data_IF_770271160598
#
_entry.id   IF_770271160598
#
_cell.length_a   1.000
_cell.length_b   1.000
_cell.length_c   1.000
_cell.angle_alpha   90.00
_cell.angle_beta   90.00
_cell.angle_gamma   90.00
#
_symmetry.space_group_name_H-M   'P 1'
#
loop_
_entity.id
_entity.type
_entity.pdbx_description
1 polymer ?
#
# COMPACT_ATOMS: atom_id res chain seq x y z
N UNK A 1 22.25 14.96 0.32
CA UNK A 1 20.98 15.50 0.71
C UNK A 1 20.50 15.99 -0.77
N UNK A 2 20.58 16.73 -1.41
CA UNK A 2 20.41 17.06 -2.35
C UNK A 2 20.43 15.81 -3.27
N UNK A 3 21.33 14.97 -3.90
CA UNK A 3 21.57 14.21 -4.70
C UNK A 3 20.68 12.78 -3.98
N UNK A 4 20.65 12.73 -2.61
CA UNK A 4 19.17 11.83 -2.53
C UNK A 4 17.83 12.12 -2.32
N UNK A 5 17.49 13.08 -2.46
CA UNK A 5 16.32 14.03 -2.92
C UNK A 5 15.97 13.83 -4.29
N UNK A 6 16.95 14.11 -5.28
CA UNK A 6 16.90 14.03 -6.76
C UNK A 6 16.96 12.34 -7.02
N UNK A 7 17.60 11.17 -6.14
CA UNK A 7 17.71 9.58 -6.60
C UNK A 7 16.13 9.57 -5.99
N UNK A 8 15.20 9.87 -5.08
CA UNK A 8 14.22 9.45 -4.44
C UNK A 8 12.66 10.78 -5.09
N UNK A 9 12.91 11.53 -6.10
CA UNK A 9 11.91 12.30 -6.27
C UNK A 9 11.49 12.29 -7.82
N UNK A 10 11.67 11.53 -8.38
CA UNK A 10 11.52 11.11 -9.94
C UNK A 10 11.64 12.22 -10.59
N UNK A 11 12.48 13.26 -10.43
CA UNK A 11 12.09 14.41 -11.09
C UNK A 11 12.51 13.94 -12.74
N UNK A 12 12.46 14.40 -13.83
CA UNK A 12 13.09 14.48 -15.32
C UNK A 12 14.29 14.26 -15.64
N UNK A 13 15.00 15.17 -15.16
CA UNK A 13 16.41 15.30 -15.00
C UNK A 13 17.44 14.18 -14.10
N UNK A 14 17.80 12.71 -14.13
CA UNK A 14 18.65 12.10 -13.46
C UNK A 14 19.80 13.26 -13.60
N UNK A 15 20.02 13.85 -12.22
CA UNK A 15 21.65 14.59 -12.36
C UNK A 15 22.71 13.77 -12.74
N UNK A 16 23.14 14.44 -13.73
CA UNK A 16 24.48 13.84 -14.09
C UNK A 16 25.44 13.40 -12.84
N UNK A 17 25.56 13.56 -11.96
CA UNK A 17 26.04 12.76 -10.58
C UNK A 17 24.90 11.58 -10.34
N UNK A 18 23.96 11.31 -10.37
CA UNK A 18 22.55 10.21 -10.26
C UNK A 18 23.69 9.24 -11.26
N UNK A 19 23.41 9.81 -12.56
CA UNK A 19 23.51 8.72 -13.50
C UNK A 19 25.15 8.47 -13.09
N UNK A 20 26.38 9.07 -12.55
CA UNK A 20 27.22 8.60 -12.73
C UNK A 20 27.75 7.74 -11.54
N UNK A 21 26.97 7.77 -10.44
CA UNK A 21 26.91 6.86 -9.11
C UNK A 21 26.23 5.66 -9.29
N UNK A 22 25.32 5.45 -10.12
CA UNK A 22 24.88 4.69 -11.03
C UNK A 22 25.49 3.23 -11.97
N UNK A 23 25.89 4.44 -12.53
CA UNK A 23 26.97 3.63 -13.22
C UNK A 23 27.90 3.03 -12.49
N UNK A 24 28.83 3.80 -11.42
CA UNK A 24 29.83 3.11 -10.88
C UNK A 24 29.14 2.10 -9.94
N UNK A 25 28.12 2.18 -8.98
CA UNK A 25 27.27 1.13 -8.64
C UNK A 25 26.86 -0.34 -9.26
N UNK A 26 26.52 -0.28 -10.62
CA UNK A 26 26.52 -1.54 -11.97
C UNK A 26 27.86 -1.63 -11.65
N UNK A 27 28.73 -0.98 -12.27
CA UNK A 27 29.97 -1.60 -12.57
C UNK A 27 31.02 -1.91 -11.26
N UNK A 28 30.84 -1.92 -10.32
CA UNK A 28 31.33 -1.65 -8.97
C UNK A 28 30.71 -3.98 -8.68
N UNK A 29 29.20 -3.73 -8.73
CA UNK A 29 28.42 -5.04 -8.63
C UNK A 29 29.24 -5.89 -9.81
N UNK A 30 29.12 -5.57 -11.01
CA UNK A 30 29.43 -6.27 -11.98
C UNK A 30 31.37 -6.83 -11.55
N UNK A 31 32.03 -6.05 -10.99
CA UNK A 31 33.55 -6.30 -10.91
C UNK A 31 33.59 -7.29 -10.00
N UNK A 32 32.38 -8.15 -9.22
CA UNK A 32 32.62 -8.87 -8.15
C UNK A 32 31.80 -10.11 -8.32
N UNK A 33 30.96 -9.85 -9.64
CA UNK A 33 30.05 -11.30 -9.56
C UNK A 33 30.61 -12.53 -9.99
N UNK A 34 32.11 -12.79 -10.33
CA UNK A 34 32.99 -14.07 -10.40
C UNK A 34 33.91 -13.94 -9.29
N UNK A 35 33.70 -13.36 -7.85
CA UNK A 35 33.91 -13.48 -6.64
C UNK A 35 33.53 -14.35 -5.87
N UNK A 36 33.61 -14.04 -4.47
CA UNK A 36 33.10 -14.86 -3.37
C UNK A 36 32.07 -13.58 -2.61
N UNK A 37 32.79 -11.93 -3.48
CA UNK A 37 31.84 -10.58 -3.21
C UNK A 37 30.69 -10.74 -3.41
N UNK A 38 30.92 -11.49 -4.87
CA UNK A 38 29.41 -11.30 -5.64
C UNK A 38 28.06 -11.44 -4.20
N UNK A 39 28.29 -12.30 -3.58
CA UNK A 39 27.18 -12.68 -2.06
C UNK A 39 27.42 -12.12 -1.17
N UNK A 40 27.94 -10.42 -1.52
CA UNK A 40 28.02 -9.50 -0.34
C UNK A 40 26.87 -8.91 0.24
N UNK A 41 27.08 -8.42 1.74
CA UNK A 41 25.92 -7.62 2.00
C UNK A 41 25.93 -6.19 1.03
N UNK A 42 26.52 -5.52 1.20
CA UNK A 42 27.22 -4.30 -0.03
C UNK A 42 25.96 -4.62 -1.21
N UNK A 43 26.62 -5.80 -1.96
CA UNK A 43 26.22 -5.78 -3.46
C UNK A 43 24.49 -6.29 -3.39
N UNK A 44 23.88 -6.75 -2.32
CA UNK A 44 22.68 -7.21 -2.26
C UNK A 44 21.72 -5.41 -2.13
N UNK A 45 22.56 -4.83 -1.08
CA UNK A 45 21.83 -3.43 -0.94
C UNK A 45 22.06 -2.72 -2.14
N UNK A 46 23.22 -2.79 -2.71
CA UNK A 46 23.40 -1.99 -4.23
C UNK A 46 22.41 -2.22 -4.80
N UNK A 47 22.05 -3.84 -4.90
CA UNK A 47 20.66 -4.01 -6.12
C UNK A 47 19.59 -3.59 -5.69
N UNK A 48 19.50 -3.84 -4.39
CA UNK A 48 17.65 -3.66 -4.16
C UNK A 48 17.75 -2.40 -4.28
N UNK A 49 18.59 -1.67 -4.11
CA UNK A 49 18.53 -0.13 -4.62
C UNK A 49 18.02 0.11 -5.98
N UNK A 50 18.95 -1.16 -6.90
CA UNK A 50 18.70 -0.49 -8.42
C UNK A 50 17.28 -0.86 -8.60
N UNK A 51 16.69 -2.15 -7.84
CA UNK A 51 15.28 -2.44 -8.24
C UNK A 51 14.32 -1.15 -7.67
N UNK A 52 14.47 -0.48 -6.96
CA UNK A 52 13.76 0.84 -6.31
C UNK A 52 13.77 1.67 -6.92
N UNK A 53 15.19 2.20 -7.98
CA UNK A 53 15.32 2.97 -8.35
C UNK A 53 14.70 2.86 -10.29
N UNK A 54 14.81 1.32 -10.43
CA UNK A 54 14.24 1.02 -11.90
C UNK A 54 12.42 0.86 -12.15
N UNK A 55 12.47 1.17 -10.49
CA UNK A 55 10.42 1.18 -10.31
C UNK A 55 10.33 2.83 -9.99
N UNK A 56 10.95 3.42 -9.44
CA UNK A 56 10.60 5.18 -9.43
C UNK A 56 10.57 5.58 -11.17
N UNK A 57 11.14 4.95 -12.00
CA UNK A 57 11.76 5.40 -13.26
C UNK A 57 10.20 4.48 -14.53
N UNK A 58 9.93 4.10 -13.50
CA UNK A 58 8.55 3.20 -14.35
C UNK A 58 9.18 1.98 -15.45
N UNK A 59 10.14 1.54 -15.02
CA UNK A 59 11.48 0.60 -15.78
C UNK A 59 11.08 -0.57 -15.26
N UNK A 60 9.56 -1.32 -15.68
CA UNK A 60 9.43 -2.69 -15.37
C UNK A 60 10.31 -3.29 -15.79
N UNK A 61 10.70 -3.88 -17.15
CA UNK A 61 11.75 -4.76 -17.07
C UNK A 61 13.27 -4.63 -16.51
N UNK A 62 13.63 -3.52 -16.42
CA UNK A 62 15.03 -3.27 -15.78
C UNK A 62 14.66 -3.78 -14.07
N UNK A 63 13.97 -3.27 -13.45
CA UNK A 63 13.06 -3.69 -12.30
C UNK A 63 13.38 -5.20 -11.85
N UNK A 64 12.57 -5.63 -13.04
CA UNK A 64 12.61 -7.31 -13.00
C UNK A 64 13.68 -8.13 -12.82
N UNK A 65 14.81 -7.28 -13.87
CA UNK A 65 16.42 -8.02 -14.04
C UNK A 65 16.99 -7.82 -13.02
N UNK A 66 16.78 -6.57 -12.16
CA UNK A 66 17.20 -6.47 -10.55
C UNK A 66 16.96 -7.35 -9.66
N UNK A 67 15.22 -7.33 -9.80
CA UNK A 67 15.09 -8.34 -8.84
C UNK A 67 15.39 -9.87 -8.77
N UNK A 68 15.38 -10.61 -10.18
CA UNK A 68 15.79 -11.61 -10.47
C UNK A 68 17.15 -12.06 -10.44
N UNK A 69 18.09 -11.08 -10.62
CA UNK A 69 19.55 -10.84 -9.92
C UNK A 69 19.41 -11.21 -7.95
N UNK A 70 18.64 -10.13 -7.60
CA UNK A 70 18.70 -10.26 -5.86
C UNK A 70 18.20 -11.34 -5.67
N UNK A 71 16.85 -12.24 -6.06
CA UNK A 71 16.52 -13.72 -5.59
C UNK A 71 17.60 -14.70 -6.05
N UNK A 72 18.26 -14.27 -7.11
CA UNK A 72 19.48 -15.54 -7.09
C UNK A 72 20.29 -15.18 -6.18
N UNK A 73 21.15 -14.01 -5.92
CA UNK A 73 22.17 -14.10 -4.90
C UNK A 73 21.87 -14.40 -3.38
N UNK A 74 20.43 -14.03 -3.17
CA UNK A 74 19.82 -14.43 -2.02
C UNK A 74 19.54 -16.34 -1.54
N UNK A 75 19.74 -16.81 -2.81
CA UNK A 75 19.10 -18.20 -2.61
C UNK A 75 20.77 -18.73 -3.16
N UNK A 76 21.98 -18.39 -3.36
CA UNK A 76 22.87 -18.69 -3.04
C UNK A 76 23.58 -18.54 -1.85
N UNK A 77 23.01 -17.47 -1.23
CA UNK A 77 23.45 -17.15 0.21
C UNK A 77 22.99 -18.17 1.04
N UNK A 78 21.90 -18.80 0.22
CA UNK A 78 21.26 -20.07 1.47
C UNK A 78 19.77 -19.76 2.05
N UNK A 79 19.16 -18.48 1.14
CA UNK A 79 17.65 -17.58 1.70
C UNK A 79 18.16 -17.02 2.87
N UNK A 80 16.81 -16.14 2.66
CA UNK A 80 16.92 -15.03 3.72
C UNK A 80 16.79 -14.97 5.35
N UNK A 81 16.71 -16.60 5.56
CA UNK A 81 17.36 -16.51 7.19
C UNK A 81 18.87 -16.42 6.99
N UNK A 82 19.56 -16.40 6.23
CA UNK A 82 21.18 -16.07 6.16
C UNK A 82 21.50 -14.74 6.69
N UNK A 83 20.63 -13.85 6.00
CA UNK A 83 21.02 -12.47 6.43
C UNK A 83 20.43 -12.01 8.24
N UNK A 84 22.32 -11.73 8.45
CA UNK A 84 22.40 -11.73 10.01
C UNK A 84 21.31 -10.46 10.42
N UNK A 85 21.15 -9.44 9.98
CA UNK A 85 20.51 -8.03 10.14
C UNK A 85 19.08 -8.53 9.77
N UNK A 86 17.85 -8.64 10.71
CA UNK A 86 17.08 -8.80 10.43
C UNK A 86 16.24 -7.89 9.53
N UNK A 87 16.90 -6.56 10.48
CA UNK A 87 15.73 -5.16 9.47
C UNK A 87 16.15 -5.05 8.22
N UNK A 88 17.44 -5.78 7.37
CA UNK A 88 17.83 -5.94 5.85
C UNK A 88 16.55 -6.93 5.03
N UNK A 89 16.77 -8.10 6.10
CA UNK A 89 16.11 -9.18 5.39
C UNK A 89 14.53 -8.35 4.94
N UNK A 90 13.83 -7.38 6.00
CA UNK A 90 12.54 -7.25 5.97
C UNK A 90 12.96 -6.09 4.47
N UNK A 91 13.79 -5.19 4.39
CA UNK A 91 14.23 -4.26 3.92
C UNK A 91 13.63 -5.11 1.96
N UNK A 92 14.62 -6.34 1.90
CA UNK A 92 14.39 -7.29 0.61
C UNK A 92 13.16 -7.40 0.36
N UNK A 93 12.49 -7.91 1.48
CA UNK A 93 10.86 -8.53 1.25
C UNK A 93 9.72 -7.36 0.67
N UNK A 94 9.97 -6.57 1.42
CA UNK A 94 9.62 -4.90 1.24
C UNK A 94 9.48 -4.59 -0.50
N UNK A 95 10.53 -4.22 -0.48
CA UNK A 95 10.86 -4.24 -1.86
C UNK A 95 10.39 -5.22 -2.92
N UNK A 96 10.47 -6.02 -2.45
CA UNK A 96 9.45 -7.45 -3.64
C UNK A 96 8.38 -7.44 -3.65
N UNK A 97 7.73 -6.74 -2.14
CA UNK A 97 6.10 -6.65 -1.87
C UNK A 97 5.68 -5.20 -2.90
N UNK A 98 6.79 -4.40 -2.77
CA UNK A 98 6.34 -2.95 -3.26
C UNK A 98 6.37 -2.91 -5.09
N UNK A 99 7.65 -4.19 -5.36
CA UNK A 99 7.25 -4.51 -6.80
C UNK A 99 6.04 -5.34 -7.36
N UNK A 100 5.30 -5.93 -6.17
CA UNK A 100 4.32 -6.97 -6.34
C UNK A 100 2.81 -6.09 -6.67
N UNK A 101 2.60 -4.64 -5.51
CA UNK A 101 2.02 -3.73 -5.79
C UNK A 101 2.06 -2.84 -7.20
N UNK A 102 2.85 -2.60 -7.59
CA UNK A 102 3.46 -1.99 -8.95
C UNK A 102 3.12 -2.62 -9.98
N UNK A 103 3.40 -3.98 -10.45
CA UNK A 103 3.56 -4.93 -11.44
C UNK A 103 2.17 -5.63 -11.53
N UNK A 104 1.51 -6.31 -10.66
CA UNK A 104 1.16 -7.30 -10.17
C UNK A 104 1.42 -8.57 -9.97
N UNK A 105 2.63 -8.52 -9.50
CA UNK A 105 3.70 -10.04 -9.65
C UNK A 105 3.13 -10.84 -8.49
N UNK A 106 3.45 -11.98 -8.96
CA UNK A 106 3.66 -12.42 -7.00
C UNK A 106 5.28 -13.05 -6.66
N UNK A 107 4.95 -12.95 -5.15
CA UNK A 107 6.25 -12.81 -4.21
C UNK A 107 6.84 -14.12 -4.15
N UNK A 108 7.79 -13.85 -4.47
CA UNK A 108 8.76 -15.26 -3.94
C UNK A 108 9.88 -15.34 -2.53
N UNK A 109 9.69 -14.00 -1.70
CA UNK A 109 10.20 -13.73 -0.96
C UNK A 109 9.43 -13.68 0.23
N UNK A 110 8.86 -14.49 0.86
CA UNK A 110 7.88 -15.15 2.34
C UNK A 110 8.86 -14.79 3.31
N UNK A 111 7.72 -13.88 3.78
CA UNK A 111 8.15 -13.17 5.11
C UNK A 111 6.93 -12.65 6.25
N UNK A 112 6.74 -13.74 6.94
CA UNK A 112 5.79 -13.81 8.29
C UNK A 112 6.47 -13.65 9.91
N UNK A 113 6.40 -12.51 10.23
CA UNK A 113 6.47 -12.23 11.45
C UNK A 113 5.69 -11.84 12.47
N UNK A 114 4.67 -12.34 12.32
CA UNK A 114 3.37 -11.56 12.92
C UNK A 114 3.66 -12.21 14.40
N UNK A 115 3.70 -13.53 14.41
CA UNK A 115 3.72 -13.94 15.76
C UNK A 115 4.90 -13.42 16.95
N UNK A 116 5.66 -12.72 16.13
CA UNK A 116 6.90 -12.27 17.23
C UNK A 116 6.50 -10.80 17.49
N UNK A 117 5.91 -10.42 16.67
CA UNK A 117 4.88 -8.65 16.36
C UNK A 117 4.19 -8.80 17.57
N UNK A 118 3.29 -9.86 17.98
CA UNK A 118 2.31 -10.08 18.91
C UNK A 118 3.01 -10.52 20.41
N UNK A 119 4.31 -11.49 20.46
CA UNK A 119 4.97 -11.62 21.40
C UNK A 119 5.42 -10.52 21.53
N UNK A 120 6.59 -9.65 21.18
CA UNK A 120 6.72 -8.33 21.16
C UNK A 120 5.49 -7.16 22.18
N UNK A 121 4.20 -7.17 21.22
CA UNK A 121 3.52 -6.46 21.75
C UNK A 121 2.86 -7.24 23.53
N UNK A 122 3.02 -8.22 23.44
CA UNK A 122 2.61 -8.65 24.97
C UNK A 122 3.57 -8.66 26.01
N UNK A 123 4.99 -8.67 25.38
CA UNK A 123 5.77 -8.22 26.51
C UNK A 123 5.89 -6.70 26.84
N UNK A 124 5.32 -5.54 25.97
CA UNK A 124 5.06 -4.43 25.98
C UNK A 124 3.45 -4.10 26.81
N UNK A 125 3.04 -5.60 27.59
CA UNK A 125 2.03 -5.52 28.10
C UNK A 125 0.44 -5.18 27.19
N UNK A 126 0.78 -5.33 25.83
CA UNK A 126 -0.83 -4.87 25.02
C UNK A 126 -0.26 -6.41 24.87
N UNK A 127 -2.34 -6.48 25.01
CA UNK A 127 -2.53 -8.10 24.46
C UNK A 127 -4.06 -7.74 23.54
N UNK A 128 -3.42 -8.58 22.20
CA UNK A 128 -4.13 -8.42 20.89
C UNK A 128 -5.29 -9.19 21.61
N UNK A 129 -6.50 -9.09 21.39
CA UNK A 129 -7.74 -9.47 21.03
C UNK A 129 -7.13 -11.29 21.16
N UNK A 130 -7.44 -12.64 22.15
CA UNK A 130 -7.02 -13.82 22.14
C UNK A 130 -7.50 -14.33 20.74
N UNK A 131 -8.76 -14.03 20.05
CA UNK A 131 -9.60 -14.27 19.16
C UNK A 131 -9.97 -13.72 18.09
N UNK A 132 -10.35 -13.44 16.75
CA UNK A 132 -11.47 -12.52 16.38
C UNK A 132 -12.85 -13.17 17.37
N UNK A 133 -13.04 -11.50 18.09
CA UNK A 133 -13.91 -11.10 18.58
C UNK A 133 -14.85 -10.72 17.76
N UNK A 134 -15.27 -11.28 16.28
CA UNK A 134 -16.01 -10.59 15.06
C UNK A 134 -16.80 -9.44 15.80
N UNK A 135 -17.10 -7.87 15.20
CA UNK A 135 -18.68 -7.35 14.93
C UNK A 135 -19.42 -8.76 14.10
N UNK A 136 -20.14 -10.08 14.01
CA UNK A 136 -20.89 -10.86 13.68
C UNK A 136 -20.01 -11.44 12.63
N UNK A 137 -20.80 -12.73 12.31
CA UNK A 137 -20.62 -14.12 11.66
C UNK A 137 -20.30 -13.27 9.99
N UNK A 138 -20.17 -12.16 9.79
CA UNK A 138 -19.76 -11.59 8.58
C UNK A 138 -18.69 -12.41 7.39
N UNK A 139 -17.42 -12.01 7.88
CA UNK A 139 -16.73 -12.49 7.89
C UNK A 139 -15.97 -13.96 7.86
N UNK A 140 -16.83 -15.21 8.96
CA UNK A 140 -16.60 -16.26 9.11
C UNK A 140 -16.42 -17.44 7.52
N UNK A 141 -16.81 -16.87 6.20
CA UNK A 141 -17.23 -17.45 5.39
C UNK A 141 -16.31 -17.19 4.55
N UNK A 142 -15.03 -15.90 5.06
CA UNK A 142 -13.41 -16.47 4.32
C UNK A 142 -13.18 -17.20 4.08
N UNK A 143 -11.94 -17.60 3.39
CA UNK A 143 -10.72 -18.33 3.27
C UNK A 143 -9.78 -17.93 4.96
N UNK A 144 -9.75 -18.94 5.35
CA UNK A 144 -8.93 -18.80 6.38
C UNK A 144 -8.05 -17.73 6.45
N UNK A 145 -6.78 -17.62 5.17
CA UNK A 145 -5.71 -17.15 5.55
C UNK A 145 -6.16 -15.27 5.33
N UNK A 146 -7.17 -14.94 4.35
CA UNK A 146 -7.64 -13.68 4.60
C UNK A 146 -8.34 -13.35 5.80
N UNK A 147 -9.01 -14.10 6.47
CA UNK A 147 -9.77 -14.08 8.24
C UNK A 147 -8.39 -13.75 8.73
N UNK A 148 -7.45 -14.47 9.11
CA UNK A 148 -6.24 -14.24 9.52
C UNK A 148 -5.52 -12.35 9.51
N UNK A 149 -5.47 -12.06 8.05
CA UNK A 149 -5.00 -11.20 7.60
C UNK A 149 -5.66 -10.02 8.37
N UNK A 150 -7.07 -9.92 7.89
CA UNK A 150 -7.93 -8.90 8.40
C UNK A 150 -8.20 -8.88 9.69
N UNK A 151 -7.96 -9.68 11.10
CA UNK A 151 -7.78 -9.81 12.01
C UNK A 151 -6.47 -9.37 12.65
N UNK A 152 -6.20 -9.04 12.00
CA UNK A 152 -4.58 -8.78 12.33
C UNK A 152 -4.10 -6.82 12.09
N UNK A 153 -5.25 -6.93 11.12
CA UNK A 153 -5.26 -5.28 10.46
C UNK A 153 -5.91 -4.97 11.26
N UNK A 154 -7.24 -5.40 12.13
CA UNK A 154 -7.93 -4.65 12.88
C UNK A 154 -7.44 -4.61 14.54
N UNK A 155 -6.48 -5.83 14.94
CA UNK A 155 -5.89 -5.14 15.61
C UNK A 155 -4.73 -4.43 15.66
N UNK A 156 -3.93 -4.18 14.71
CA UNK A 156 -2.90 -2.78 14.24
C UNK A 156 -3.84 -1.71 14.19
N UNK A 157 -4.71 -1.59 13.43
CA UNK A 157 -5.82 -0.18 13.77
C UNK A 157 -6.19 0.18 14.84
N UNK A 158 -6.86 -1.02 15.57
CA UNK A 158 -7.07 -0.55 17.12
C UNK A 158 -5.97 -0.34 17.92
N UNK A 159 -4.42 -0.68 18.00
CA UNK A 159 -3.62 -0.14 18.64
C UNK A 159 -3.03 1.02 18.39
N UNK A 160 -3.09 1.37 16.95
CA UNK A 160 -2.99 3.03 16.64
C UNK A 160 -4.27 3.68 17.30
N UNK A 161 -5.22 3.66 17.23
CA UNK A 161 -6.47 4.45 17.26
C UNK A 161 -6.50 4.35 19.22
N UNK A 162 -5.51 3.41 20.05
CA UNK A 162 -5.34 3.29 21.20
C UNK A 162 -4.07 4.41 21.50
N UNK A 163 -3.32 5.03 20.55
CA UNK A 163 -2.17 5.53 20.91
C UNK A 163 -1.02 4.60 20.55
N UNK A 164 -0.95 4.15 20.92
CA UNK A 164 0.34 2.80 20.34
C UNK A 164 1.51 3.21 19.72
N UNK A 165 2.82 3.63 20.14
CA UNK A 165 3.56 4.07 19.09
C UNK A 165 4.73 3.18 19.07
N UNK A 166 4.21 2.26 17.55
CA UNK A 166 4.77 1.36 16.79
C UNK A 166 6.32 1.69 17.00
N UNK A 167 7.06 1.14 16.99
CA UNK A 167 8.54 1.31 16.25
C UNK A 167 8.78 0.88 14.92
N UNK A 168 9.49 1.72 14.07
CA UNK A 168 9.72 1.84 12.79
C UNK A 168 9.61 0.00 12.03
N UNK A 169 10.75 0.13 13.01
CA UNK A 169 11.13 -1.91 12.29
C UNK A 169 9.86 -2.90 12.53
N UNK A 170 9.09 -2.62 13.76
CA UNK A 170 7.77 -3.66 13.93
C UNK A 170 6.75 -3.37 12.82
N UNK A 171 7.01 -2.07 12.58
CA UNK A 171 5.81 -0.97 11.58
C UNK A 171 5.94 -1.94 10.34
N UNK A 172 7.88 -2.27 9.85
CA UNK A 172 8.13 -3.00 8.16
C UNK A 172 7.50 -4.39 8.60
N UNK A 173 8.21 -5.17 9.72
CA UNK A 173 7.21 -6.12 9.88
C UNK A 173 6.13 -6.44 9.48
N UNK A 174 5.02 -5.53 10.16
CA UNK A 174 3.64 -5.75 10.28
C UNK A 174 3.24 -5.68 8.78
N UNK A 175 3.76 -4.74 7.96
CA UNK A 175 3.72 -4.07 7.03
C UNK A 175 3.71 -5.48 5.68
N UNK A 176 5.52 -6.10 5.48
CA UNK A 176 5.63 -6.96 5.28
C UNK A 176 4.88 -8.73 5.62
N UNK A 177 4.74 -8.89 6.54
CA UNK A 177 3.50 -9.97 7.08
C UNK A 177 2.04 -9.72 6.47
N UNK A 178 2.22 -8.79 6.48
CA UNK A 178 0.62 -8.42 5.71
C UNK A 178 0.33 -8.72 4.63
N UNK A 179 1.75 -8.35 3.54
CA UNK A 179 1.56 -7.83 2.50
C UNK A 179 2.02 -9.07 1.39
N UNK A 180 2.99 -10.23 2.14
CA UNK A 180 3.52 -11.28 1.69
C UNK A 180 2.20 -12.31 2.14
N UNK A 181 1.17 -12.33 2.88
CA UNK A 181 0.27 -13.54 3.01
C UNK A 181 -1.22 -12.63 2.38
N UNK A 182 -1.01 -11.72 1.55
CA UNK A 182 -2.63 -11.15 0.92
C UNK A 182 -2.04 -11.37 -0.37
N UNK A 183 -0.24 -11.30 -0.86
CA UNK A 183 0.20 -11.33 -2.08
C UNK A 183 -0.27 -12.95 -2.70
N UNK A 184 0.33 -14.17 -1.62
CA UNK A 184 0.52 -15.12 -1.78
C UNK A 184 -0.75 -15.91 -1.80
N UNK A 185 -2.03 -14.92 -1.15
CA UNK A 185 -3.12 -15.73 -1.39
C UNK A 185 -3.50 -15.42 -2.72
N UNK A 186 -3.77 -14.22 -3.50
CA UNK A 186 -3.85 -13.89 -4.56
C UNK A 186 -3.48 -12.53 -4.92
N UNK A 187 -2.19 -12.97 -6.37
CA UNK A 187 -1.52 -11.87 -7.22
C UNK A 187 -2.33 -11.31 -7.87
N UNK A 188 -2.11 -9.51 -7.49
CA UNK A 188 -3.10 -8.57 -8.45
C UNK A 188 -2.84 -8.97 -10.31
N UNK A 189 -2.24 -9.90 -10.75
CA UNK A 189 -2.06 -9.96 -12.19
C UNK A 189 -3.15 -10.92 -12.27
N UNK A 190 -3.53 -12.19 -11.44
CA UNK A 190 -3.93 -13.07 -11.76
C UNK A 190 -5.40 -12.98 -12.46
N UNK A 191 -6.31 -14.00 -12.89
CA UNK A 191 -7.48 -14.04 -13.13
C UNK A 191 -8.27 -13.77 -12.14
N UNK A 192 -9.56 -13.29 -11.88
CA UNK A 192 -10.28 -12.33 -10.69
C UNK A 192 -10.98 -14.29 -10.20
N UNK A 193 -11.20 -13.97 -8.63
CA UNK A 193 -11.44 -14.52 -7.62
C UNK A 193 -13.08 -15.35 -8.07
N UNK A 194 -13.36 -16.59 -8.12
CA UNK A 194 -14.75 -17.03 -8.38
C UNK A 194 -15.79 -16.25 -7.33
N UNK A 195 -15.06 -16.16 -6.03
CA UNK A 195 -15.93 -15.47 -4.53
C UNK A 195 -15.79 -13.96 -5.00
N UNK A 196 -16.63 -12.72 -5.07
CA UNK A 196 -16.34 -11.76 -5.52
C UNK A 196 -16.26 -11.32 -3.97
N UNK A 197 -16.89 -11.63 -2.94
CA UNK A 197 -16.53 -11.11 -1.32
C UNK A 197 -15.38 -11.10 -0.69
N UNK A 198 -14.97 -12.29 -0.88
CA UNK A 198 -13.18 -12.91 -0.93
C UNK A 198 -12.57 -11.77 -1.58
N UNK A 199 -12.98 -11.35 -3.29
CA UNK A 199 -11.82 -10.43 -3.49
C UNK A 199 -11.97 -9.17 -3.80
N UNK A 200 -13.43 -8.86 -2.53
CA UNK A 200 -13.35 -7.53 -2.66
C UNK A 200 -12.73 -7.09 -1.33
N UNK A 201 -12.51 -7.67 0.01
CA UNK A 201 -11.87 -8.03 1.29
C UNK A 201 -10.65 -7.73 1.02
N UNK A 202 -9.82 -8.70 -0.05
CA UNK A 202 -8.84 -8.61 -0.44
C UNK A 202 -8.42 -7.52 -1.06
N UNK A 203 -9.22 -7.03 -1.65
CA UNK A 203 -8.61 -5.76 -2.70
C UNK A 203 -8.86 -4.59 -1.78
N UNK A 204 -9.59 -4.66 -1.20
CA UNK A 204 -9.93 -3.77 0.36
C UNK A 204 -8.33 -3.54 1.17
N UNK A 205 -8.07 -5.03 1.86
CA UNK A 205 -7.12 -4.76 2.36
C UNK A 205 -5.90 -4.67 2.01
N UNK A 206 -5.03 -4.90 0.55
CA UNK A 206 -4.48 -4.52 -0.47
C UNK A 206 -4.22 -2.82 -0.03
N UNK A 207 -5.23 -2.01 -0.80
CA UNK A 207 -5.58 -1.17 -0.88
C UNK A 207 -5.01 -0.08 0.63
N UNK A 208 -5.53 -0.81 1.25
CA UNK A 208 -5.49 -0.29 3.18
C UNK A 208 -4.05 -0.28 3.43
N UNK A 209 -3.12 -1.64 3.16
CA UNK A 209 -1.53 -1.18 3.40
C UNK A 209 -1.11 -0.27 2.19
N UNK A 210 -1.31 0.20 1.27
CA UNK A 210 -0.65 1.14 0.58
C UNK A 210 -1.11 2.49 1.21
N UNK A 211 -2.16 2.87 2.29
CA UNK A 211 -2.16 4.10 2.93
C UNK A 211 -0.77 4.57 4.43
N UNK A 212 0.05 3.33 3.89
CA UNK A 212 1.21 3.46 5.12
C UNK A 212 2.19 4.04 4.24
N UNK A 213 2.06 4.52 2.97
CA UNK A 213 3.38 4.62 2.48
C UNK A 213 3.24 6.12 2.35
N UNK A 214 4.36 6.41 2.93
CA UNK A 214 4.88 8.08 3.06
C UNK A 214 4.56 8.83 2.39
N UNK A 215 4.14 10.01 1.69
CA UNK A 215 3.56 11.06 1.20
C UNK A 215 4.26 11.90 1.66
N UNK A 216 5.65 12.42 0.02
CA UNK A 216 6.12 13.31 0.39
C UNK A 216 5.83 14.70 -0.78
N UNK A 217 4.88 15.49 0.10
CA UNK A 217 4.09 16.36 -0.54
C UNK A 217 3.19 16.06 -1.45
N UNK A 218 3.12 16.49 -2.81
CA UNK A 218 1.44 16.07 -3.31
C UNK A 218 2.09 14.56 -4.36
N UNK A 219 3.16 14.21 -4.16
CA UNK A 219 3.30 12.81 -4.87
C UNK A 219 3.72 12.04 -3.75
N UNK A 220 3.14 10.66 -3.98
CA UNK A 220 3.44 9.48 -3.18
C UNK A 220 4.98 8.89 -4.31
N UNK A 221 5.44 8.68 -3.39
CA UNK A 221 6.98 7.64 -3.82
C UNK A 221 6.99 6.67 -4.73
N UNK A 222 5.90 5.63 -4.67
CA UNK A 222 5.11 5.08 -5.29
C UNK A 222 4.56 5.11 -6.16
N UNK A 223 4.03 4.92 -7.35
CA UNK A 223 2.26 4.88 -7.73
C UNK A 223 2.06 3.17 -8.16
N UNK A 224 0.64 2.93 -7.09
CA UNK A 224 0.89 1.66 -7.40
C UNK A 224 -0.31 1.31 -7.96
N UNK A 225 -0.16 1.57 -9.44
CA UNK A 225 -1.13 1.43 -10.65
C UNK A 225 -2.23 -0.07 -10.59
N UNK A 226 -1.24 -1.14 -10.67
CA UNK A 226 -1.94 -2.27 -10.45
C UNK A 226 -3.02 -2.08 -9.00
N UNK A 227 -2.74 -1.73 -8.29
CA UNK A 227 -3.64 -2.21 -6.88
C UNK A 227 -4.77 -0.88 -7.26
N UNK A 228 -4.84 -0.01 -7.79
CA UNK A 228 -5.61 1.22 -8.37
C UNK A 228 -6.47 0.22 -9.35
N UNK A 229 -6.02 -0.51 -10.43
CA UNK A 229 -6.82 -1.02 -11.46
C UNK A 229 -7.66 -2.11 -10.58
N UNK A 230 -7.04 -3.11 -10.37
CA UNK A 230 -7.48 -4.23 -9.53
C UNK A 230 -8.82 -3.78 -8.31
N UNK A 231 -8.81 -2.88 -7.82
CA UNK A 231 -9.58 -2.33 -6.87
C UNK A 231 -10.91 -1.98 -8.04
N UNK A 232 -10.09 -1.01 -9.42
CA UNK A 232 -11.54 -0.59 -10.19
C UNK A 232 -12.31 -1.76 -10.44
N UNK A 233 -11.51 -2.80 -11.20
CA UNK A 233 -12.15 -4.29 -11.82
C UNK A 233 -12.94 -4.57 -10.80
N UNK A 234 -12.77 -4.58 -9.14
CA UNK A 234 -13.29 -5.51 -8.59
C UNK A 234 -14.76 -4.82 -8.29
N UNK A 235 -14.72 -3.44 -8.04
CA UNK A 235 -15.73 -2.59 -7.87
C UNK A 235 -16.78 -2.21 -9.18
N UNK A 236 -16.49 -2.35 -10.32
CA UNK A 236 -17.15 -2.13 -11.08
C UNK A 236 -17.65 -3.72 -11.61
N UNK A 237 -17.11 -4.71 -10.74
CA UNK A 237 -17.91 -5.94 -11.16
C UNK A 237 -18.51 -6.65 -9.90
N UNK A 238 -18.85 -5.65 -9.41
CA UNK A 238 -19.38 -5.83 -7.83
C UNK A 238 -20.76 -5.21 -7.86
N UNK A 239 -21.80 -5.32 -8.02
CA UNK A 239 -23.47 -5.05 -8.28
C UNK A 239 -24.09 -5.62 -7.56
N UNK A 240 -23.96 -6.37 -6.38
CA UNK A 240 -25.40 -6.95 -5.18
C UNK A 240 -25.06 -5.63 -4.14
N UNK A 241 -26.38 -5.58 -3.83
CA UNK A 241 -26.95 -4.75 -2.27
C UNK A 241 -26.25 -5.08 -1.37
N UNK A 242 -26.12 -6.27 -1.03
CA UNK A 242 -25.90 -6.80 0.18
C UNK A 242 -24.37 -6.40 0.60
N UNK A 243 -23.84 -6.05 0.28
CA UNK A 243 -22.59 -5.06 0.51
C UNK A 243 -22.22 -4.02 0.53
N UNK A 244 -23.22 -3.39 0.66
CA UNK A 244 -22.96 -1.85 0.38
C UNK A 244 -21.99 -0.98 1.12
N UNK A 245 -22.00 -1.75 2.63
CA UNK A 245 -21.02 -1.06 3.84
C UNK A 245 -19.34 -1.26 3.28
N UNK A 246 -19.47 -2.66 2.97
CA UNK A 246 -18.14 -2.96 2.38
C UNK A 246 -17.66 -2.06 1.01
N UNK A 247 -18.62 -1.91 0.01
CA UNK A 247 -18.14 -1.18 -0.99
C UNK A 247 -18.26 0.26 -0.91
N UNK A 248 -18.66 0.71 0.29
CA UNK A 248 -18.51 2.08 0.81
C UNK A 248 -17.33 2.38 1.55
N UNK A 249 -16.80 1.64 2.44
CA UNK A 249 -15.23 1.41 2.55
C UNK A 249 -14.01 1.26 1.37
N UNK A 250 -14.62 0.44 0.48
CA UNK A 250 -13.53 0.20 -0.78
C UNK A 250 -13.48 1.55 -1.23
N UNK A 251 -14.54 2.19 -2.30
CA UNK A 251 -14.21 3.54 -2.45
C UNK A 251 -13.76 4.78 -1.58
N UNK A 252 -13.73 4.57 -0.36
CA UNK A 252 -13.23 5.20 0.70
C UNK A 252 -11.77 5.32 0.70
N UNK A 253 -11.58 4.10 0.91
CA UNK A 253 -9.75 3.41 1.29
C UNK A 253 -9.22 3.58 0.11
N UNK A 254 -9.89 3.22 -0.99
CA UNK A 254 -9.29 3.29 -2.58
C UNK A 254 -9.13 4.52 -2.87
N UNK A 255 -9.80 5.73 -2.37
CA UNK A 255 -10.01 7.33 -2.98
C UNK A 255 -9.41 7.79 -1.81
N UNK A 256 -8.80 7.50 -0.92
CA UNK A 256 -7.68 8.08 0.02
C UNK A 256 -6.28 7.23 -0.27
N UNK A 257 -6.11 5.94 -0.84
CA UNK A 257 -5.21 5.12 -1.29
C UNK A 257 -4.68 5.58 -2.89
N UNK A 258 -5.05 4.82 -3.48
CA UNK A 258 -4.78 4.54 -4.58
C UNK A 258 -5.50 5.25 -6.06
N UNK A 259 -6.45 5.51 -5.75
CA UNK A 259 -7.35 6.44 -6.54
C UNK A 259 -7.47 7.65 -6.77
N UNK A 260 -6.83 8.72 -7.79
CA UNK A 260 -6.54 9.73 -7.87
C UNK A 260 -7.30 10.70 -8.38
N UNK A 261 -6.77 11.90 -8.94
CA UNK A 261 -8.18 12.84 -9.64
C UNK A 261 -8.94 12.62 -10.53
N UNK A 262 -8.17 12.05 -11.89
CA UNK A 262 -9.14 11.57 -12.78
C UNK A 262 -10.14 10.65 -12.18
N UNK A 263 -10.07 9.94 -11.09
CA UNK A 263 -11.06 8.44 -10.56
C UNK A 263 -12.42 9.50 -9.95
N UNK A 264 -11.97 10.77 -9.29
CA UNK A 264 -12.99 11.14 -8.60
C UNK A 264 -14.06 11.76 -9.49
N UNK A 265 -14.04 11.56 -10.23
CA UNK A 265 -15.46 11.54 -11.44
C UNK A 265 -16.29 10.76 -11.14
N UNK A 266 -15.77 9.65 -11.02
CA UNK A 266 -16.98 8.47 -10.99
C UNK A 266 -17.09 7.81 -9.15
N UNK A 267 -16.13 8.30 -8.54
CA UNK A 267 -15.95 7.46 -6.97
C UNK A 267 -17.00 8.60 -6.58
N UNK A 268 -17.07 9.55 -7.02
CA UNK A 268 -18.07 10.62 -6.35
C UNK A 268 -19.41 10.14 -6.03
N UNK A 269 -19.54 10.37 -7.35
CA UNK A 269 -21.70 9.67 -7.85
C UNK A 269 -21.86 8.22 -7.21
N UNK A 270 -20.93 7.44 -6.73
CA UNK A 270 -20.63 5.81 -6.57
C UNK A 270 -21.00 6.10 -4.61
N UNK A 271 -20.20 6.66 -4.78
CA UNK A 271 -19.99 7.05 -2.66
C UNK A 271 -21.62 7.92 -2.18
N UNK A 272 -21.93 8.78 -2.79
CA UNK A 272 -23.55 9.11 -2.93
C UNK A 272 -24.44 8.03 -3.08
N UNK A 273 -24.64 7.32 -4.34
CA UNK A 273 -25.57 6.18 -4.57
C UNK A 273 -25.50 5.33 -3.30
N UNK A 274 -23.85 4.48 -2.77
CA UNK A 274 -23.90 3.78 -2.28
C UNK A 274 -24.83 4.34 -0.53
N UNK A 275 -24.03 5.61 -0.44
CA UNK A 275 -24.55 5.81 0.65
C UNK A 275 -26.10 6.38 1.56
N UNK A 276 -26.37 6.35 0.22
CA UNK A 276 -28.28 6.75 -0.03
C UNK A 276 -28.98 5.59 0.46
N UNK A 277 -28.38 4.12 -0.64
CA UNK A 277 -28.80 2.69 -0.27
C UNK A 277 -28.89 2.35 1.48
N UNK A 278 -27.57 2.72 2.09
CA UNK A 278 -27.35 2.54 3.57
C UNK A 278 -28.11 3.78 4.58
N UNK A 279 -28.55 4.86 3.78
CA UNK A 279 -29.77 5.62 4.74
C UNK A 279 -28.59 6.47 5.27
N UNK A 280 -26.94 7.12 4.88
CA UNK A 280 -25.83 7.98 5.73
C UNK A 280 -26.40 9.07 5.26
N UNK A 281 -26.56 9.89 6.03
CA UNK A 281 -26.01 11.01 5.67
C UNK A 281 -24.74 12.14 6.44
N UNK A 282 -24.08 11.98 7.14
CA UNK A 282 -23.02 12.09 7.72
C UNK A 282 -22.31 11.64 7.65
N UNK A 283 -20.72 12.21 7.59
CA UNK A 283 -19.55 11.89 7.96
C UNK A 283 -19.31 10.46 9.16
N UNK A 284 -20.24 10.76 10.35
CA UNK A 284 -20.44 10.19 11.73
C UNK A 284 -20.97 8.37 11.06
N UNK A 285 -21.81 8.96 10.11
CA UNK A 285 -22.61 7.59 9.72
C UNK A 285 -21.45 6.61 8.60
N UNK A 286 -20.71 7.13 8.19
CA UNK A 286 -20.11 6.67 7.40
C UNK A 286 -18.93 5.77 8.23
N UNK A 287 -18.40 6.71 8.96
CA UNK A 287 -17.49 5.82 10.01
C UNK A 287 -17.63 4.96 11.22
N UNK A 288 -19.21 5.51 11.59
CA UNK A 288 -19.76 4.03 11.77
C UNK A 288 -20.17 2.55 11.52
N UNK A 289 -20.44 3.13 10.22
CA UNK A 289 -20.70 1.82 9.42
C UNK A 289 -19.38 1.00 8.86
N UNK A 290 -18.27 2.09 9.28
CA UNK A 290 -16.57 1.19 8.74
C UNK A 290 -16.37 0.36 10.24
N UNK A 291 -16.96 0.25 11.49
CA UNK A 291 -16.97 -0.62 12.52
C UNK A 291 -16.33 -2.31 12.53
N UNK A 292 -16.35 -2.56 11.30
CA UNK A 292 -16.09 -4.06 10.81
C UNK A 292 -14.78 -4.08 9.88
N UNK A 293 -14.30 -2.88 9.43
CA UNK A 293 -12.98 -3.04 8.92
C UNK A 293 -12.55 -2.21 9.30
N UNK A 294 -10.51 -2.30 8.72
CA UNK A 294 -9.94 -1.71 9.52
C UNK A 294 -9.77 -0.02 9.22
N UNK A 295 -9.31 0.54 10.36
CA UNK A 295 -9.37 2.12 10.06
C UNK A 295 -8.43 2.61 11.20
N UNK A 296 -7.39 3.58 11.01
CA UNK A 296 -6.62 4.23 11.49
C UNK A 296 -7.04 5.77 11.44
N UNK A 297 -7.40 6.11 12.62
CA UNK A 297 -7.45 7.65 12.54
C UNK A 297 -6.50 8.99 12.09
N UNK A 298 -5.45 8.41 12.53
CA UNK A 298 -4.53 9.16 12.43
C UNK A 298 -3.95 9.07 10.72
N UNK A 299 -4.21 8.00 9.74
CA UNK A 299 -4.01 8.27 8.88
C UNK A 299 -4.94 8.84 8.03
N UNK A 300 -6.52 8.06 8.07
CA UNK A 300 -7.50 7.98 7.49
C UNK A 300 -8.80 9.12 7.54
N UNK A 301 -8.74 9.25 9.04
CA UNK A 301 -9.55 10.65 9.48
C UNK A 301 -10.07 11.56 8.41
N UNK A 302 -8.92 12.72 8.46
CA UNK A 302 -8.58 14.01 7.45
C UNK A 302 -9.30 13.53 5.92
N UNK A 303 -8.40 12.63 5.25
CA UNK A 303 -8.60 12.57 3.80
C UNK A 303 -9.75 12.03 3.41
N UNK A 304 -10.36 11.18 4.63
CA UNK A 304 -11.26 10.48 4.29
C UNK A 304 -12.63 11.19 4.12
N UNK A 305 -12.60 12.16 5.35
CA UNK A 305 -13.86 12.92 5.34
C UNK A 305 -13.69 14.32 4.44
N UNK A 306 -12.24 14.78 4.23
CA UNK A 306 -12.71 15.47 3.00
C UNK A 306 -13.15 14.86 1.51
N UNK A 307 -13.11 13.78 1.08
CA UNK A 307 -13.39 12.58 0.41
C UNK A 307 -14.66 12.84 -0.04
N UNK A 308 -15.18 12.55 1.62
CA UNK A 308 -16.71 12.18 1.82
C UNK A 308 -17.11 13.65 1.57
N UNK A 309 -16.70 15.17 1.54
CA UNK A 309 -17.76 16.15 1.61
C UNK A 309 -17.50 16.89 0.23
N UNK A 310 -16.39 16.46 -0.43
CA UNK A 310 -16.23 16.34 -1.99
C UNK A 310 -17.28 15.37 -2.21
N UNK A 311 -17.54 14.72 -2.67
CA UNK A 311 -19.01 13.62 -3.03
C UNK A 311 -19.91 14.00 -2.46
N UNK A 312 -20.48 14.88 -1.20
CA UNK A 312 -21.92 15.05 -1.02
C UNK A 312 -21.84 16.37 -1.89
N UNK A 313 -20.90 16.93 -2.34
CA UNK A 313 -20.92 18.64 -3.14
C UNK A 313 -21.93 18.33 -4.39
N UNK A 314 -22.95 19.07 -4.08
CA UNK A 314 -23.61 18.71 -5.02
C UNK A 314 -23.09 19.72 -6.24
N UNK A 315 -23.29 18.88 -7.63
CA UNK A 315 -22.48 19.82 -8.56
C UNK A 315 -23.38 20.90 -8.90
N UNK A 316 -22.88 22.01 -8.20
CA UNK A 316 -24.07 23.60 -8.51
C UNK A 316 -24.04 23.92 -9.70
N UNK A 317 -24.64 24.22 -10.60
CA UNK A 317 -24.43 24.65 -11.77
C UNK A 317 -23.15 25.69 -12.10
N UNK A 318 -22.21 25.17 -12.58
CA UNK A 318 -20.65 25.43 -12.69
C UNK A 318 -20.74 26.16 -14.69
N UNK A 319 -22.34 27.20 -14.54
CA UNK A 319 -22.43 27.83 -15.95
C UNK A 319 -22.34 29.27 -15.80
N UNK A 320 -22.24 30.05 -13.88
CA UNK A 320 -22.48 31.34 -13.82
C UNK A 320 -21.18 31.62 -12.82
N UNK A 321 -19.92 31.11 -12.56
CA UNK A 321 -19.20 31.89 -11.84
C UNK A 321 -17.42 31.57 -12.33
N UNK A 322 -17.07 30.75 -12.99
CA UNK A 322 -15.93 30.34 -13.76
C UNK A 322 -15.49 31.94 -14.26
N UNK A 323 -16.19 33.21 -14.12
CA UNK A 323 -15.32 33.90 -15.71
C UNK A 323 -15.25 34.94 -14.40
N UNK A 324 -14.98 35.39 -13.23
CA UNK A 324 -14.53 36.07 -12.20
C UNK A 324 -13.92 35.94 -11.25
N UNK A 325 -13.39 34.59 -10.94
CA UNK A 325 -12.36 34.47 -10.19
C UNK A 325 -10.87 34.50 -10.51
N UNK A 326 -11.04 34.42 -12.58
CA UNK A 326 -9.78 34.32 -12.69
C UNK A 326 -8.90 35.32 -12.81
N UNK A 327 -9.44 37.01 -12.38
CA UNK A 327 -7.84 37.55 -12.65
C UNK A 327 -7.92 38.22 -10.82
N UNK A 328 -8.22 37.41 -9.84
CA UNK A 328 -7.83 37.80 -8.54
C UNK A 328 -6.53 37.44 -7.72
N UNK A 329 -5.70 36.14 -8.03
CA UNK A 329 -5.00 35.83 -6.93
C UNK A 329 -3.62 35.89 -7.52
N UNK A 330 -3.25 35.69 -8.07
CA UNK A 330 -1.81 35.80 -8.74
C UNK A 330 -0.90 37.03 -7.53
N UNK A 331 -0.97 36.91 -6.24
CA UNK A 331 0.23 37.43 -5.21
C UNK A 331 0.33 37.11 -4.03
N UNK A 332 0.43 36.69 -3.04
CA UNK A 332 1.02 36.33 -1.99
C UNK A 332 1.20 34.60 -1.54
N UNK A 333 1.47 33.79 -1.62
CA UNK A 333 2.84 33.73 -0.52
C UNK A 333 3.81 32.75 -0.88
N UNK A 334 5.01 32.80 -0.65
CA UNK A 334 6.25 31.81 -0.09
C UNK A 334 6.11 30.60 0.03
#
# INVERSE_FOLDING_TARGET
>A
MHTFNDFFTGRETVSQKGLYHLSQAVKLVNQTLDTPAALSLSNLIAVNLLILQAMLKGGMSTAAIHLAGMRRMLDLRGGLSRIEEDWLAVKFCKTEFDYALHYGTPMSLYRDRMDDVYMSLAAKGFRAARKPQTPGTRFSDLDRSLQQVMFDMWNVSALFNAGFKMDPNMLQDVLVSIGSRLIRFHSLGEPPLEDWFEEACHAGMIAFTTTFVIRVGPRRFLHYSMVGKYLKDVIFRGIDGKHSDLLLWLLVIGGISVLSGPDLGWISPRIRSVAGSLGIRSWEGVRASFSPFPWINALHEESGRELWYMAMRTPSNASGLQQQALAGTLLSVL
#
